data_IF_840107365076
#
_entry.id   IF_840107365076
#
_cell.length_a   1.000
_cell.length_b   1.000
_cell.length_c   1.000
_cell.angle_alpha   90.00
_cell.angle_beta   90.00
_cell.angle_gamma   90.00
#
_symmetry.space_group_name_H-M   'P 1'
#
loop_
_entity.id
_entity.type
_entity.pdbx_description
1 polymer ?
#
# COMPACT_ATOMS: atom_id res chain seq x y z
N UNK A 1 -22.63 14.97 23.43
CA UNK A 1 -23.32 16.25 22.60
C UNK A 1 -21.64 16.53 22.04
N UNK A 2 -21.09 15.75 20.23
CA UNK A 2 -20.44 16.33 19.32
C UNK A 2 -19.26 16.55 19.78
N UNK A 3 -18.25 16.12 18.25
CA UNK A 3 -16.83 16.33 17.45
C UNK A 3 -15.87 15.46 18.35
N UNK A 4 -15.63 14.31 18.07
CA UNK A 4 -14.99 14.38 16.33
C UNK A 4 -13.32 15.62 16.30
N UNK A 5 -12.21 14.64 15.49
CA UNK A 5 -11.18 15.17 15.58
C UNK A 5 -9.57 15.22 16.25
N UNK A 6 -8.75 14.62 15.76
CA UNK A 6 -7.33 14.51 16.09
C UNK A 6 -6.54 15.50 17.55
N UNK A 7 -5.93 14.29 17.82
CA UNK A 7 -5.10 14.07 19.05
C UNK A 7 -3.85 13.13 18.79
N UNK A 8 -2.86 13.90 18.45
CA UNK A 8 -1.37 13.38 18.45
C UNK A 8 -0.45 13.32 20.01
N UNK A 9 -0.27 12.50 20.74
CA UNK A 9 0.12 13.60 22.09
C UNK A 9 1.43 13.40 22.45
N UNK A 10 1.97 13.97 22.75
CA UNK A 10 3.47 14.50 23.00
C UNK A 10 4.16 13.99 23.96
N UNK A 11 4.96 13.53 23.29
CA UNK A 11 6.53 12.99 23.86
C UNK A 11 7.83 13.43 23.55
N UNK A 12 7.59 14.57 24.97
CA UNK A 12 9.04 15.57 24.76
C UNK A 12 9.95 16.05 23.67
N UNK A 13 10.30 15.24 22.32
CA UNK A 13 11.29 15.68 21.91
C UNK A 13 11.41 15.45 20.25
N UNK A 14 10.36 15.16 19.66
CA UNK A 14 10.14 15.39 18.25
C UNK A 14 8.71 15.19 17.63
N UNK A 15 8.46 15.78 16.42
CA UNK A 15 6.85 15.74 15.95
C UNK A 15 6.81 15.07 14.84
N UNK A 16 6.20 13.64 15.64
CA UNK A 16 6.21 12.44 14.61
C UNK A 16 4.87 12.34 15.35
N UNK A 17 3.89 11.87 14.54
CA UNK A 17 2.19 11.98 15.05
C UNK A 17 2.58 9.84 14.95
N UNK A 18 2.28 9.18 15.84
CA UNK A 18 2.51 7.44 15.88
C UNK A 18 1.35 7.00 15.22
N UNK A 19 1.24 6.68 14.31
CA UNK A 19 -0.04 6.03 13.39
C UNK A 19 -0.40 4.77 14.27
N UNK A 20 -1.29 4.75 15.25
CA UNK A 20 -2.23 3.65 15.55
C UNK A 20 -2.39 2.72 14.68
N UNK A 21 -2.52 1.71 15.50
CA UNK A 21 -2.26 0.17 14.26
C UNK A 21 -3.61 -0.27 14.02
N UNK A 22 -4.98 0.62 14.41
CA UNK A 22 -6.62 0.44 14.12
C UNK A 22 -6.33 1.38 12.71
N UNK A 23 -5.93 2.44 12.70
CA UNK A 23 -5.76 3.19 11.43
C UNK A 23 -5.13 2.67 10.54
N UNK A 24 -3.70 2.04 10.64
CA UNK A 24 -3.00 1.36 9.68
C UNK A 24 -3.55 0.36 8.98
N UNK A 25 -4.58 -0.36 10.25
CA UNK A 25 -5.16 -1.41 9.70
C UNK A 25 -6.29 -1.13 8.40
N UNK A 26 -6.90 -0.06 8.80
CA UNK A 26 -8.06 0.76 7.66
C UNK A 26 -8.29 1.26 6.61
N UNK A 27 -6.49 1.86 6.91
CA UNK A 27 -5.57 2.51 5.57
C UNK A 27 -5.29 1.20 5.03
N UNK A 28 -4.52 0.41 5.07
CA UNK A 28 -4.38 -1.04 4.22
C UNK A 28 -5.53 -1.43 3.58
N UNK A 29 -6.65 -1.81 4.13
CA UNK A 29 -7.78 -1.92 3.53
C UNK A 29 -7.88 -1.60 2.31
N UNK A 30 -8.11 -0.35 2.82
CA UNK A 30 -8.91 0.84 1.79
C UNK A 30 -7.57 1.02 0.50
N UNK A 31 -6.22 0.85 0.89
CA UNK A 31 -5.28 0.95 -0.11
C UNK A 31 -5.54 -0.91 -1.07
N UNK A 32 -5.74 -1.86 -0.19
CA UNK A 32 -6.14 -2.85 -1.40
C UNK A 32 -6.99 -2.93 -1.82
N UNK A 33 -8.56 -2.72 -1.46
CA UNK A 33 -9.82 -2.24 -2.13
C UNK A 33 -9.44 -1.53 -3.36
N UNK A 34 -8.92 -0.11 -3.27
CA UNK A 34 -8.53 0.70 -4.10
C UNK A 34 -7.67 -0.45 -5.11
N UNK A 35 -6.90 -0.63 -4.71
CA UNK A 35 -6.10 -2.01 -5.64
C UNK A 35 -6.63 -2.80 -6.65
N UNK A 36 -8.01 -3.43 -5.66
CA UNK A 36 -8.56 -4.44 -6.24
C UNK A 36 -9.21 -4.01 -7.28
N UNK A 37 -9.93 -2.46 -6.87
CA UNK A 37 -10.61 -1.47 -8.63
C UNK A 37 -9.85 -1.38 -9.54
N UNK A 38 -8.46 -1.37 -9.61
CA UNK A 38 -7.55 -0.95 -10.53
C UNK A 38 -6.82 -1.88 -11.61
N UNK A 39 -6.93 -3.26 -10.73
CA UNK A 39 -6.23 -4.13 -11.21
C UNK A 39 -7.13 -5.06 -12.30
N UNK A 40 -8.54 -4.37 -12.17
CA UNK A 40 -9.62 -5.17 -13.46
C UNK A 40 -9.72 -4.52 -14.20
N UNK A 41 -9.17 -3.94 -14.96
CA UNK A 41 -8.91 -3.59 -16.58
C UNK A 41 -7.98 -3.57 -16.80
N UNK A 42 -7.79 -3.96 -18.11
CA UNK A 42 -5.95 -4.57 -18.59
C UNK A 42 -5.73 -2.93 -18.89
N UNK A 43 -6.53 -2.10 -19.18
CA UNK A 43 -6.00 -0.71 -19.46
C UNK A 43 -5.60 0.03 -18.35
N UNK A 44 -5.85 -0.10 -17.08
CA UNK A 44 -5.34 -0.01 -15.73
C UNK A 44 -3.91 -0.80 -15.50
N UNK A 45 -3.36 -2.11 -15.88
CA UNK A 45 -2.87 -2.44 -15.05
C UNK A 45 -1.34 -2.21 -16.16
N UNK A 46 -1.24 -1.38 -17.08
CA UNK A 46 -0.61 -0.70 -18.50
C UNK A 46 -0.10 0.58 -17.17
N UNK A 47 -1.10 0.87 -16.54
CA UNK A 47 -0.95 2.46 -15.96
C UNK A 47 -0.16 2.05 -14.57
N UNK A 48 -0.51 0.85 -14.22
CA UNK A 48 -0.10 0.45 -12.69
C UNK A 48 1.77 0.41 -13.04
N UNK A 49 2.03 -0.67 -13.72
CA UNK A 49 3.33 -0.63 -14.63
C UNK A 49 4.25 0.66 -14.98
N UNK A 50 3.90 1.36 -15.42
CA UNK A 50 4.14 3.11 -15.93
C UNK A 50 4.29 3.63 -14.56
N UNK A 51 3.37 3.65 -13.56
CA UNK A 51 3.73 4.29 -12.20
C UNK A 51 4.84 3.75 -11.35
N UNK A 52 4.63 2.13 -11.16
CA UNK A 52 5.55 1.55 -10.23
C UNK A 52 6.93 1.44 -11.39
N UNK A 53 7.49 1.73 -12.34
CA UNK A 53 8.57 1.95 -13.35
C UNK A 53 8.84 3.61 -12.89
N UNK A 54 8.25 4.04 -12.97
CA UNK A 54 8.36 6.00 -13.02
C UNK A 54 9.21 5.97 -11.40
N UNK A 55 8.33 5.79 -10.50
CA UNK A 55 9.56 4.87 -9.15
C UNK A 55 10.53 4.48 -8.75
N UNK A 56 10.67 3.54 -9.71
CA UNK A 56 12.17 2.47 -10.25
C UNK A 56 13.11 3.57 -10.77
N UNK A 57 12.83 4.81 -11.74
CA UNK A 57 13.51 5.71 -12.16
C UNK A 57 14.04 6.82 -11.06
N UNK A 58 13.10 6.68 -9.98
CA UNK A 58 13.66 7.65 -8.70
C UNK A 58 14.82 6.86 -7.83
N UNK A 59 14.46 5.24 -8.17
CA UNK A 59 15.40 4.68 -7.45
C UNK A 59 17.35 4.60 -7.53
N UNK A 60 17.44 5.95 -8.21
CA UNK A 60 19.25 5.92 -8.28
C UNK A 60 19.35 4.91 -9.31
N UNK A 61 20.87 4.12 -8.61
CA UNK A 61 21.62 2.79 -8.62
C UNK A 61 20.48 1.37 -8.60
N UNK A 62 19.81 1.38 -8.00
CA UNK A 62 18.91 0.68 -7.69
C UNK A 62 17.93 0.23 -8.72
N UNK A 63 17.85 1.41 -9.91
CA UNK A 63 16.64 1.50 -11.12
C UNK A 63 16.43 0.50 -11.96
N UNK A 64 18.18 -0.58 -12.00
CA UNK A 64 17.77 -1.58 -12.86
C UNK A 64 17.04 -3.00 -12.11
N UNK A 65 17.22 -2.94 -11.22
CA UNK A 65 16.89 -3.85 -10.05
C UNK A 65 15.57 -3.96 -10.01
N UNK A 66 15.04 -2.87 -9.62
CA UNK A 66 14.02 -2.54 -9.45
C UNK A 66 12.82 -3.06 -10.70
N UNK A 67 13.02 -2.48 -12.01
CA UNK A 67 12.37 -2.42 -13.04
C UNK A 67 12.13 -4.48 -13.26
N UNK A 68 13.39 -4.55 -12.98
CA UNK A 68 13.41 -6.70 -13.07
C UNK A 68 12.47 -7.07 -12.26
N UNK A 69 12.32 -6.34 -10.95
CA UNK A 69 11.51 -6.91 -9.47
C UNK A 69 10.22 -6.57 -10.34
N UNK A 70 9.93 -5.35 -10.77
CA UNK A 70 8.48 -5.32 -10.75
C UNK A 70 7.82 -5.78 -12.57
N UNK A 71 8.91 -6.34 -13.57
CA UNK A 71 8.78 -7.19 -14.84
C UNK A 71 8.43 -7.99 -14.10
N UNK A 72 8.78 -9.17 -13.37
CA UNK A 72 8.90 -10.82 -12.67
C UNK A 72 7.68 -10.61 -12.00
N UNK A 73 7.15 -9.54 -11.41
CA UNK A 73 6.42 -9.78 -10.18
C UNK A 73 4.91 -9.24 -9.59
N UNK A 74 4.93 -8.23 -10.54
CA UNK A 74 4.06 -7.49 -11.22
C UNK A 74 2.37 -8.28 -11.45
N UNK A 75 2.51 -9.06 -12.12
CA UNK A 75 1.18 -9.65 -12.50
C UNK A 75 1.15 -10.90 -11.74
N UNK A 76 1.82 -11.67 -10.36
CA UNK A 76 1.60 -12.51 -9.04
C UNK A 76 1.23 -11.72 -8.36
N UNK A 77 1.55 -10.58 -8.31
CA UNK A 77 1.10 -9.78 -6.89
C UNK A 77 -0.16 -9.01 -7.45
N UNK A 78 -1.02 -8.63 -8.48
CA UNK A 78 -1.98 -8.24 -8.83
C UNK A 78 -2.73 -9.64 -9.01
N UNK A 79 -2.73 -10.37 -8.92
CA UNK A 79 -3.08 -11.72 -8.70
C UNK A 79 -3.45 -11.90 -7.27
N UNK A 80 -3.10 -12.00 -6.54
CA UNK A 80 -2.89 -12.53 -5.16
C UNK A 80 -3.65 -10.99 -4.60
N UNK A 81 -3.86 -9.81 -4.86
CA UNK A 81 -4.38 -8.96 -4.83
C UNK A 81 -6.32 -8.97 -4.78
N UNK A 82 -5.97 -9.34 -6.25
CA UNK A 82 -7.58 -9.89 -6.62
C UNK A 82 -8.22 -11.01 -6.19
N UNK A 83 -7.57 -12.05 -6.09
CA UNK A 83 -7.93 -13.15 -5.07
C UNK A 83 -7.91 -13.33 -3.62
N UNK A 84 -7.97 -12.32 -2.83
CA UNK A 84 -7.38 -12.19 -1.39
C UNK A 84 -8.33 -11.67 -0.56
N UNK A 85 -8.91 -11.68 0.13
CA UNK A 85 -10.30 -10.66 1.05
C UNK A 85 -8.72 -9.03 1.57
N UNK A 86 -8.95 -8.25 1.85
CA UNK A 86 -8.25 -7.54 2.51
C UNK A 86 -7.97 -7.69 3.47
N UNK A 87 -8.63 -7.89 4.13
CA UNK A 87 -8.41 -8.02 5.87
C UNK A 87 -7.15 -9.06 6.20
N UNK A 88 -7.40 -9.99 4.84
CA UNK A 88 -6.73 -11.01 5.34
C UNK A 88 -5.03 -11.08 4.68
N UNK A 89 -4.96 -10.20 3.53
CA UNK A 89 -3.74 -9.54 2.99
C UNK A 89 -3.30 -8.90 4.12
N UNK A 90 -3.87 -7.51 4.69
CA UNK A 90 -3.34 -6.75 5.58
C UNK A 90 -3.15 -7.46 7.04
N UNK A 91 -3.69 -8.38 7.05
CA UNK A 91 -3.33 -9.52 8.41
C UNK A 91 -1.56 -9.91 8.41
N UNK A 92 -1.46 -10.95 6.75
CA UNK A 92 -0.55 -11.20 6.07
C UNK A 92 0.80 -10.68 6.57
N UNK A 93 0.58 -9.26 5.77
CA UNK A 93 1.65 -7.88 6.03
C UNK A 93 1.87 -7.24 7.25
N UNK A 94 1.12 -8.03 8.05
CA UNK A 94 1.12 -7.19 9.77
C UNK A 94 0.55 -6.11 9.88
N UNK A 95 0.07 -5.33 9.03
CA UNK A 95 -0.70 -4.14 8.82
C UNK A 95 -2.23 -4.18 9.65
N UNK A 96 -2.80 -5.15 9.84
CA UNK A 96 -4.27 -5.51 10.76
C UNK A 96 -3.73 -6.61 11.58
N UNK A 97 -4.29 -6.78 12.78
CA UNK A 97 -4.10 -7.44 14.21
C UNK A 97 -4.93 -8.95 13.67
N UNK A 98 -4.04 -10.16 14.13
CA UNK A 98 -4.93 -11.32 14.01
C UNK A 98 -6.54 -11.94 14.08
#
# INVERSE_FOLDING_TARGET
MKQTYDQCYSLHFRNDCFFTSVQVCEQCQAVITYLQSIFVTEVESQRIDNLVEELCKLAGGFNITCSALIAEYITDIAEIINSTNPTSLCRAIYLCKL
#
